data_IF_818115248111
#
_entry.id   IF_818115248111
#
_cell.length_a   1.000
_cell.length_b   1.000
_cell.length_c   1.000
_cell.angle_alpha   90.00
_cell.angle_beta   90.00
_cell.angle_gamma   90.00
#
_symmetry.space_group_name_H-M   'P 1'
#
loop_
_entity.id
_entity.type
_entity.pdbx_description
1 polymer ?
#
# COMPACT_ATOMS: atom_id res chain seq x y z
N UNK A 1 4.45 -14.32 7.19
CA UNK A 1 3.76 -13.50 6.41
C UNK A 1 2.72 -12.54 6.06
N UNK A 2 1.88 -11.74 6.70
CA UNK A 2 1.04 -10.68 6.49
C UNK A 2 1.29 -9.31 5.61
N UNK A 3 0.10 -8.73 5.68
CA UNK A 3 -0.06 -7.36 4.06
C UNK A 3 -0.91 -6.28 5.07
N UNK A 4 -0.23 -5.12 4.80
CA UNK A 4 -0.61 -4.25 5.53
C UNK A 4 -0.89 -3.40 3.88
N UNK A 5 -2.05 -2.66 3.96
CA UNK A 5 -2.20 -1.65 3.25
C UNK A 5 -2.40 0.12 3.78
N UNK A 6 -1.97 0.49 1.83
CA UNK A 6 -2.04 1.72 2.22
C UNK A 6 -2.52 2.77 1.29
N UNK A 7 -3.12 3.82 1.39
CA UNK A 7 -3.40 4.58 0.19
C UNK A 7 -3.20 6.09 0.14
N UNK A 8 -3.03 6.74 -0.60
CA UNK A 8 -2.95 7.97 -1.00
C UNK A 8 -3.83 8.59 -2.43
N UNK A 9 -4.54 9.66 -1.81
CA UNK A 9 -5.23 10.66 -3.08
C UNK A 9 -4.99 11.90 -3.13
N UNK A 10 -5.14 12.89 -3.98
CA UNK A 10 -4.68 14.32 -4.00
C UNK A 10 -4.42 14.43 -5.41
N UNK A 11 -3.75 15.82 -5.45
CA UNK A 11 -2.98 16.57 -6.60
C UNK A 11 -1.86 15.80 -7.14
N UNK A 12 -1.58 15.38 -8.41
CA UNK A 12 -0.80 14.73 -8.82
C UNK A 12 0.38 15.23 -9.02
N UNK A 13 0.11 16.38 -9.10
CA UNK A 13 1.57 16.86 -8.62
C UNK A 13 2.86 17.15 -7.80
N UNK A 14 1.76 16.78 -6.45
CA UNK A 14 2.36 16.41 -5.43
C UNK A 14 3.42 15.15 -5.35
N UNK A 15 2.86 14.91 -6.25
CA UNK A 15 3.70 13.52 -6.47
C UNK A 15 5.51 13.76 -7.23
N UNK A 16 5.76 15.03 -7.93
CA UNK A 16 6.89 15.51 -8.04
C UNK A 16 7.77 15.66 -7.25
N UNK A 17 7.63 15.66 -5.76
CA UNK A 17 8.34 16.03 -4.58
C UNK A 17 9.39 14.87 -4.23
N UNK A 18 9.77 14.74 -4.77
CA UNK A 18 10.84 13.43 -4.61
C UNK A 18 11.53 13.21 -3.04
N UNK A 19 12.12 14.36 -2.85
CA UNK A 19 12.47 14.28 -1.13
C UNK A 19 11.35 14.19 0.04
N UNK A 20 10.27 14.06 -0.32
CA UNK A 20 9.02 13.02 0.31
C UNK A 20 8.96 11.80 -0.16
N UNK A 21 9.29 11.22 -0.99
CA UNK A 21 8.99 9.82 -1.56
C UNK A 21 9.98 9.15 -1.60
N UNK A 22 11.45 9.66 -0.84
CA UNK A 22 12.31 8.62 -0.42
C UNK A 22 13.00 9.08 0.44
N UNK A 23 13.35 7.80 0.94
CA UNK A 23 13.95 8.12 2.51
C UNK A 23 15.32 8.14 2.63
N UNK A 24 15.73 9.49 1.86
CA UNK A 24 17.27 10.39 1.69
C UNK A 24 17.01 11.11 2.78
N UNK A 25 16.57 11.94 3.16
CA UNK A 25 16.39 12.83 4.14
C UNK A 25 14.90 11.85 4.93
N UNK A 26 15.60 11.20 5.75
CA UNK A 26 14.44 10.47 6.87
C UNK A 26 13.03 11.16 7.68
N UNK A 27 13.33 12.52 8.03
CA UNK A 27 12.72 13.18 8.60
C UNK A 27 11.74 13.97 7.95
N UNK A 28 11.53 13.87 6.52
CA UNK A 28 10.89 14.69 5.01
C UNK A 28 9.50 13.29 5.00
N UNK A 29 10.55 12.26 4.43
CA UNK A 29 9.65 11.06 4.14
C UNK A 29 9.21 10.58 5.22
N UNK A 30 9.54 10.62 6.28
CA UNK A 30 8.52 10.08 7.66
C UNK A 30 7.58 11.08 7.92
N UNK A 31 7.41 11.55 7.61
CA UNK A 31 6.38 12.87 7.89
C UNK A 31 5.14 13.14 7.02
N UNK A 32 5.78 12.64 5.30
CA UNK A 32 4.57 12.87 4.44
C UNK A 32 4.22 11.89 4.55
N UNK A 33 2.59 11.88 3.53
CA UNK A 33 1.87 11.25 3.44
C UNK A 33 1.48 10.56 1.95
N UNK A 34 2.65 10.91 1.39
CA UNK A 34 2.66 10.92 -0.73
C UNK A 34 3.21 9.45 -0.55
N UNK A 35 2.85 8.87 -1.38
CA UNK A 35 3.48 7.64 -1.67
C UNK A 35 4.62 7.66 -1.99
N UNK A 36 5.35 6.06 -1.25
CA UNK A 36 7.06 6.20 -1.58
C UNK A 36 7.25 5.92 -3.06
N UNK A 37 8.50 6.22 -4.09
CA UNK A 37 8.57 6.25 -4.95
C UNK A 37 8.96 4.40 -5.22
N UNK A 38 9.09 3.52 -3.87
CA UNK A 38 8.76 2.20 -4.25
C UNK A 38 8.06 1.62 -3.11
N UNK A 39 7.42 0.37 -3.73
CA UNK A 39 6.24 -0.05 -3.10
C UNK A 39 6.53 -0.08 -1.71
N UNK A 40 7.30 -1.02 -1.20
CA UNK A 40 7.95 -1.57 0.02
C UNK A 40 8.67 -0.75 1.02
N UNK A 41 8.43 0.77 0.56
CA UNK A 41 8.82 1.74 1.47
C UNK A 41 8.11 2.32 2.61
N UNK A 42 6.79 1.93 2.26
CA UNK A 42 5.67 2.43 3.02
C UNK A 42 5.82 2.04 4.16
N UNK A 43 6.68 0.51 4.30
CA UNK A 43 6.87 -0.27 5.84
C UNK A 43 7.88 1.04 6.58
N UNK A 44 8.35 1.56 6.13
CA UNK A 44 9.27 3.07 6.63
C UNK A 44 8.71 3.83 7.06
N UNK A 45 7.31 3.88 6.58
CA UNK A 45 6.33 5.13 7.57
C UNK A 45 5.81 4.57 8.81
N UNK A 46 5.09 5.66 9.47
CA UNK A 46 4.55 5.31 11.05
C UNK A 46 3.57 4.92 10.84
N UNK A 47 3.01 3.36 11.75
CA UNK A 47 2.38 2.91 11.67
C UNK A 47 0.27 3.64 11.34
N UNK A 48 0.86 4.93 11.99
CA UNK A 48 -0.35 5.37 11.60
C UNK A 48 -0.93 5.24 10.33
N UNK A 49 -0.34 5.22 9.37
CA UNK A 49 -0.63 5.16 7.74
C UNK A 49 -1.08 4.18 7.40
N UNK A 50 -0.85 2.88 8.19
CA UNK A 50 -1.56 1.73 7.86
C UNK A 50 -3.05 1.72 7.91
N UNK A 51 -3.84 1.24 6.33
CA UNK A 51 -5.19 1.50 6.91
C UNK A 51 -5.53 0.02 6.70
N UNK A 52 -4.83 -0.91 6.83
CA UNK A 52 -5.27 -2.58 7.39
C UNK A 52 -4.18 -3.17 7.17
N UNK A 53 -4.62 -4.95 7.92
CA UNK A 53 -3.51 -5.39 8.05
C UNK A 53 -4.26 -6.89 7.61
N UNK A 54 -3.65 -7.90 7.17
CA UNK A 54 -4.09 -9.07 7.00
C UNK A 54 -3.70 -9.96 6.67
N UNK A 55 -4.09 -11.15 7.60
CA UNK A 55 -3.20 -12.43 7.59
C UNK A 55 -3.27 -13.26 6.30
N UNK A 56 -4.06 -12.94 5.60
CA UNK A 56 -4.16 -13.99 4.26
C UNK A 56 -4.22 -12.73 2.92
N UNK A 57 -3.78 -13.64 1.30
CA UNK A 57 -4.03 -12.64 0.39
C UNK A 57 -5.58 -12.27 -0.21
N UNK A 58 -6.21 -12.73 0.24
CA UNK A 58 -7.46 -12.78 0.16
C UNK A 58 -8.11 -11.66 0.61
N UNK A 59 -8.06 -11.70 1.74
CA UNK A 59 -8.16 -10.09 2.59
C UNK A 59 -7.86 -9.33 2.39
N UNK A 60 -6.55 -8.79 1.96
CA UNK A 60 -5.93 -7.92 1.17
C UNK A 60 -6.35 -7.54 -0.15
N UNK A 61 -6.93 -8.20 -0.75
CA UNK A 61 -7.01 -8.25 -2.17
C UNK A 61 -8.62 -7.99 -2.20
N UNK A 62 -9.60 -8.35 -1.12
CA UNK A 62 -10.73 -8.09 -0.84
C UNK A 62 -10.86 -6.26 -0.80
N UNK A 63 -10.14 -5.99 0.21
CA UNK A 63 -10.13 -4.36 0.91
C UNK A 63 -9.40 -3.35 -0.56
N UNK A 64 -8.45 -4.27 -1.10
CA UNK A 64 -8.43 -3.17 -2.44
C UNK A 64 -9.46 -3.38 -3.47
N UNK A 65 -10.07 -4.68 -3.36
CA UNK A 65 -11.53 -4.33 -4.69
C UNK A 65 -12.63 -3.13 -3.89
N UNK A 66 -12.90 -3.31 -2.85
CA UNK A 66 -13.50 -2.43 -2.18
C UNK A 66 -13.46 -0.67 -2.00
N UNK A 67 -11.85 -0.42 -2.09
CA UNK A 67 -11.73 0.84 -2.62
C UNK A 67 -11.44 1.16 -3.67
N UNK A 68 -11.39 0.25 -4.83
CA UNK A 68 -10.88 0.92 -5.62
C UNK A 68 -12.32 1.27 -6.33
N UNK A 69 -13.17 -0.11 -5.91
CA UNK A 69 -14.92 0.82 -6.67
C UNK A 69 -15.28 2.11 -5.55
N UNK A 70 -15.10 2.16 -4.56
CA UNK A 70 -15.40 3.32 -4.18
C UNK A 70 -14.90 4.42 -4.81
N UNK A 71 -13.63 4.32 -5.34
CA UNK A 71 -13.07 5.36 -5.63
C UNK A 71 -13.33 5.85 -7.67
N UNK A 72 -13.83 4.84 -8.15
CA UNK A 72 -13.58 4.12 -9.67
C UNK A 72 -15.40 3.18 -9.78
N UNK A 73 -16.28 4.67 -9.84
CA UNK A 73 -17.38 4.05 -10.24
C UNK A 73 -17.67 3.95 -11.44
N UNK A 74 -18.16 2.20 -11.95
CA UNK A 74 -18.29 2.11 -13.37
C UNK A 74 -17.13 1.33 -13.61
N UNK A 75 -15.95 1.31 -12.73
CA UNK A 75 -14.20 0.51 -13.17
C UNK A 75 -13.73 0.38 -14.36
N UNK A 76 -13.05 -0.34 -14.93
CA UNK A 76 -12.24 -0.07 -15.83
C UNK A 76 -12.93 -1.51 -16.79
N UNK A 77 -13.33 -1.06 -17.93
CA UNK A 77 -13.93 -1.64 -18.68
C UNK A 77 -12.94 -2.52 -19.43
N UNK A 78 -11.70 -2.60 -19.37
CA UNK A 78 -11.20 -3.24 -20.36
C UNK A 78 -10.53 -4.96 -19.49
N UNK A 79 -10.55 -4.63 -18.08
CA UNK A 79 -10.41 -6.03 -17.21
C UNK A 79 -11.59 -6.01 -15.96
N UNK A 80 -11.75 -7.12 -16.09
CA UNK A 80 -13.53 -7.11 -15.14
C UNK A 80 -12.65 -7.51 -13.64
N UNK A 81 -13.50 -6.64 -12.59
CA UNK A 81 -13.04 -6.96 -11.21
C UNK A 81 -12.70 -7.65 -10.86
N UNK A 82 -13.18 -9.18 -11.33
CA UNK A 82 -12.99 -9.98 -10.15
C UNK A 82 -11.63 -10.54 -10.96
N UNK A 83 -11.63 -10.13 -12.46
CA UNK A 83 -10.15 -10.91 -12.58
C UNK A 83 -9.13 -9.92 -12.06
N UNK A 84 -9.43 -8.64 -12.02
CA UNK A 84 -8.47 -8.05 -11.21
C UNK A 84 -7.93 -8.72 -10.34
N UNK A 85 -8.84 -8.90 -9.29
CA UNK A 85 -9.30 -9.28 -7.82
C UNK A 85 -8.17 -10.42 -7.20
N UNK A 86 -8.95 -11.37 -8.37
CA UNK A 86 -8.11 -13.03 -8.07
C UNK A 86 -6.15 -12.74 -8.47
N UNK A 87 -5.93 -11.71 -9.52
CA UNK A 87 -4.51 -11.58 -9.68
C UNK A 87 -4.10 -10.83 -8.58
N UNK A 88 -4.55 -9.99 -8.14
CA UNK A 88 -4.02 -9.55 -6.72
C UNK A 88 -4.05 -10.56 -5.90
N UNK A 89 -4.67 -11.22 -5.52
CA UNK A 89 -4.40 -12.49 -4.73
C UNK A 89 -3.13 -13.28 -5.18
N UNK A 90 -3.30 -13.90 -6.33
CA UNK A 90 -2.18 -14.99 -6.97
C UNK A 90 -0.64 -14.04 -6.93
N UNK A 91 -0.28 -12.71 -6.60
CA UNK A 91 0.44 -11.81 -6.90
C UNK A 91 1.04 -11.48 -5.09
N UNK A 92 0.13 -11.84 -4.12
CA UNK A 92 -0.07 -11.91 -2.66
C UNK A 92 0.69 -12.69 -2.32
N UNK A 93 0.16 -13.82 -2.88
CA UNK A 93 0.21 -15.45 -2.48
C UNK A 93 1.72 -15.63 -2.92
N UNK A 94 2.43 -15.08 -3.96
CA UNK A 94 3.62 -15.26 -4.73
C UNK A 94 4.34 -13.98 -3.78
N UNK A 95 3.94 -13.42 -2.97
CA UNK A 95 4.89 -12.50 -2.29
C UNK A 95 5.36 -11.41 -2.66
N UNK A 96 4.43 -10.63 -3.99
CA UNK A 96 4.68 -9.54 -4.71
C UNK A 96 3.80 -8.72 -3.84
N UNK A 97 4.16 -7.31 -3.76
CA UNK A 97 3.32 -6.09 -3.26
C UNK A 97 2.32 -5.87 -4.65
N UNK A 98 1.21 -5.45 -4.08
CA UNK A 98 -0.11 -4.79 -5.49
C UNK A 98 0.25 -3.23 -4.86
N UNK A 99 -0.23 -2.67 -6.32
CA UNK A 99 -0.88 -1.39 -6.52
C UNK A 99 -1.75 -1.52 -7.48
N UNK A 100 -2.73 -0.34 -6.89
CA UNK A 100 -3.90 0.01 -8.04
C UNK A 100 -3.78 1.32 -7.69
N UNK A 101 -3.48 1.68 -8.93
CA UNK A 101 -3.32 3.26 -9.43
C UNK A 101 -4.31 3.67 -10.41
N UNK A 102 -4.50 5.16 -10.23
CA UNK A 102 -5.12 5.70 -11.43
C UNK A 102 -5.13 7.24 -11.28
N UNK A 103 -5.69 8.26 -12.22
CA UNK A 103 -6.00 9.42 -12.33
C UNK A 103 -7.51 9.60 -12.72
N UNK A 104 -8.18 10.15 -11.37
CA UNK A 104 -9.31 9.96 -11.12
C UNK A 104 -10.56 11.36 -11.83
N UNK A 105 -9.05 12.46 -12.05
CA UNK A 105 -9.51 13.49 -13.05
C UNK A 105 -8.33 13.79 -13.98
N UNK A 106 -8.50 14.82 -14.34
CA UNK A 106 -6.99 15.50 -14.96
C UNK A 106 -6.06 15.61 -14.00
N UNK A 107 -6.33 15.82 -12.41
CA UNK A 107 -5.29 16.66 -11.81
C UNK A 107 -5.17 15.60 -10.84
N UNK A 108 -6.12 15.03 -10.43
CA UNK A 108 -5.97 14.15 -9.17
C UNK A 108 -6.14 12.45 -9.26
N UNK A 109 -5.14 12.13 -8.36
CA UNK A 109 -4.47 10.87 -8.45
C UNK A 109 -5.01 10.09 -7.24
N UNK A 110 -5.26 8.80 -7.53
CA UNK A 110 -5.55 7.82 -6.57
C UNK A 110 -4.80 6.50 -6.66
N UNK A 111 -4.02 6.34 -4.99
CA UNK A 111 -3.32 5.05 -5.25
C UNK A 111 -3.80 3.90 -4.13
N UNK A 112 -4.25 2.62 -4.43
CA UNK A 112 -3.72 1.89 -3.20
C UNK A 112 -2.79 0.58 -3.30
N UNK A 113 -2.67 0.47 -2.21
CA UNK A 113 -1.26 -0.44 -2.26
C UNK A 113 -1.36 -1.57 -0.99
N UNK A 114 -0.69 -2.68 -1.16
CA UNK A 114 -0.87 -3.86 -0.37
C UNK A 114 0.89 -4.02 -0.12
N UNK A 115 1.00 -4.10 1.03
CA UNK A 115 3.01 -4.35 1.08
C UNK A 115 2.70 -5.71 1.61
N UNK A 116 3.51 -6.85 1.14
CA UNK A 116 3.97 -7.78 1.83
C UNK A 116 5.27 -7.62 2.95
N UNK A 117 4.75 -7.96 4.00
CA UNK A 117 5.48 -8.06 5.23
C UNK A 117 5.77 -9.45 5.92
N UNK A 118 6.68 -9.32 5.99
CA UNK A 118 8.25 -9.06 5.59
C UNK A 118 8.44 -9.17 4.26
N UNK A 119 8.79 -7.91 3.61
CA UNK A 119 8.63 -7.63 2.36
C UNK A 119 9.77 -8.29 1.54
N UNK A 120 9.83 -8.82 0.67
CA UNK A 120 10.32 -9.60 -0.35
C UNK A 120 12.10 -8.75 -0.99
N UNK A 121 11.91 -7.82 -0.85
CA UNK A 121 12.69 -6.74 -1.76
C UNK A 121 13.34 -6.44 -0.57
N UNK A 122 12.88 -5.62 0.01
CA UNK A 122 13.46 -4.68 1.20
C UNK A 122 13.22 -5.83 2.73
N UNK A 123 13.60 -6.88 2.67
CA UNK A 123 13.29 -7.71 4.42
C UNK A 123 14.18 -7.44 5.65
N UNK A 124 14.99 -6.25 5.28
CA UNK A 124 15.68 -6.32 6.51
C UNK A 124 14.66 -4.35 7.11
N UNK A 125 13.74 -4.27 6.34
CA UNK A 125 12.69 -3.31 6.73
C UNK A 125 11.66 -3.61 8.04
N UNK A 126 11.73 -3.39 9.18
CA UNK A 126 10.94 -3.92 10.13
C UNK A 126 9.70 -3.43 9.92
N UNK A 127 8.36 -4.65 10.63
CA UNK A 127 7.22 -4.43 10.39
C UNK A 127 6.43 -2.69 11.46
N UNK A 128 5.96 -2.04 10.58
CA UNK A 128 5.28 -1.13 11.19
C UNK A 128 4.93 -1.31 12.47
N UNK A 129 3.95 -2.22 12.54
CA UNK A 129 3.26 -2.38 13.68
C UNK A 129 3.43 -3.64 14.86
N UNK A 130 4.70 -3.90 14.39
CA UNK A 130 4.87 -5.43 15.27
C UNK A 130 5.39 -4.91 16.67
N UNK A 131 6.20 -3.92 16.91
CA UNK A 131 6.34 -3.76 17.83
C UNK A 131 5.78 -3.31 18.99
N UNK A 132 4.08 -2.66 18.81
CA UNK A 132 3.11 -2.58 19.47
C UNK A 132 2.02 -3.56 19.45
N UNK A 133 2.25 -4.67 18.63
CA UNK A 133 2.02 -5.34 18.81
C UNK A 133 1.64 -6.86 19.62
N UNK A 134 3.81 -6.70 20.22
CA UNK A 134 4.19 -7.66 20.95
C UNK A 134 4.32 -7.31 22.12
N UNK A 135 3.58 -6.69 22.65
CA UNK A 135 3.73 -6.75 24.42
C UNK A 135 4.22 -7.55 24.81
N UNK A 136 3.41 -7.87 25.79
CA UNK A 136 4.07 -8.99 26.38
C UNK A 136 4.57 -10.10 26.23
N UNK A 137 4.54 -10.30 25.47
CA UNK A 137 5.08 -11.54 24.93
C UNK A 137 5.94 -12.52 26.36
N UNK A 138 6.73 -11.62 26.39
CA UNK A 138 6.93 -12.46 27.23
C UNK A 138 6.62 -13.22 28.63
N UNK A 139 5.42 -12.52 28.17
CA UNK A 139 5.23 -13.42 29.29
C UNK A 139 6.16 -13.88 30.02
#
# INVERSE_FOLDING_TARGET
MHFHGYEWAGDGRLLAKEPERRPIEAARFGLSELPPMMTGWWLLRPAAQVRGTWETAAGAANWLAERYEEHTPGGDPQLPFEARRLRAVEQLEGASDVVWSRWVSDSRWSGHYVVVCPNRIWPDIPCPIRHVARPSVSG
#
